data_IF_943451082632
#
_entry.id   IF_943451082632
#
_cell.length_a   1.000
_cell.length_b   1.000
_cell.length_c   1.000
_cell.angle_alpha   90.00
_cell.angle_beta   90.00
_cell.angle_gamma   90.00
#
_symmetry.space_group_name_H-M   'P 1'
#
loop_
_entity.id
_entity.type
_entity.pdbx_description
1 polymer ?
#
# COMPACT_ATOMS: atom_id res chain seq x y z
N UNK A 1 -17.88 -9.80 15.67
CA UNK A 1 -18.77 -9.85 14.09
C UNK A 1 -18.52 -8.41 14.05
N UNK A 2 -18.01 -8.15 12.45
CA UNK A 2 -18.43 -6.43 12.15
C UNK A 2 -19.60 -6.24 12.00
N UNK A 3 -20.09 -5.11 12.69
CA UNK A 3 -21.84 -5.09 13.17
C UNK A 3 -22.44 -3.91 13.12
N UNK A 4 -21.37 -3.06 12.33
CA UNK A 4 -21.65 -1.54 12.10
C UNK A 4 -21.31 -1.44 10.49
N UNK A 5 -22.14 -0.83 10.02
CA UNK A 5 -22.02 -0.03 8.56
C UNK A 5 -20.89 0.60 8.30
N UNK A 6 -20.24 1.41 9.44
CA UNK A 6 -19.56 2.13 8.88
C UNK A 6 -17.87 1.30 8.59
N UNK A 7 -18.03 -0.12 10.10
CA UNK A 7 -16.72 -0.70 9.88
C UNK A 7 -16.78 -1.61 9.07
N UNK A 8 -17.75 -2.24 8.22
CA UNK A 8 -18.60 -2.88 7.42
C UNK A 8 -17.70 -1.83 5.71
N UNK A 9 -18.33 -0.47 5.52
CA UNK A 9 -17.13 -0.06 4.63
C UNK A 9 -15.79 0.04 4.76
N UNK A 10 -15.82 0.37 6.21
CA UNK A 10 -13.93 1.07 5.90
C UNK A 10 -13.12 -0.84 5.58
N UNK A 11 -13.60 -2.09 6.00
CA UNK A 11 -13.40 -3.21 5.29
C UNK A 11 -13.43 -3.93 4.11
N UNK A 12 -14.52 -3.41 3.24
CA UNK A 12 -14.61 -3.84 1.84
C UNK A 12 -14.10 -3.09 0.73
N UNK A 13 -13.85 -1.41 1.44
CA UNK A 13 -13.08 -0.60 0.68
C UNK A 13 -11.43 -0.40 0.74
N UNK A 14 -10.88 -1.23 2.00
CA UNK A 14 -9.85 -1.52 2.33
C UNK A 14 -9.42 -3.26 1.59
N UNK A 15 -9.88 -3.79 1.56
CA UNK A 15 -9.54 -4.95 0.42
C UNK A 15 -9.31 -5.06 -0.97
N UNK A 16 -7.84 -5.28 -1.20
CA UNK A 16 -7.31 -5.08 -2.94
C UNK A 16 -7.79 -5.97 -3.15
N UNK A 17 -7.71 -7.17 -3.40
CA UNK A 17 -8.93 -7.81 -3.92
C UNK A 17 -10.10 -7.81 -5.03
N UNK A 18 -10.64 -6.89 -4.22
CA UNK A 18 -12.22 -6.33 -5.06
C UNK A 18 -11.60 -4.54 -5.26
N UNK A 19 -10.42 -4.24 -5.06
CA UNK A 19 -10.41 -3.15 -5.87
C UNK A 19 -10.00 -2.96 -6.70
N UNK A 20 -10.92 -2.20 -8.04
CA UNK A 20 -10.36 -1.66 -9.32
C UNK A 20 -8.70 -1.23 -9.43
N UNK A 21 -7.64 -2.15 -10.68
CA UNK A 21 -6.27 -1.94 -10.47
C UNK A 21 -5.72 -2.56 -9.66
N UNK A 22 -6.00 -2.33 -8.70
CA UNK A 22 -5.33 -3.48 -6.98
C UNK A 22 -5.20 -4.52 -6.99
N UNK A 23 -6.25 -5.07 -7.81
CA UNK A 23 -6.22 -6.75 -7.94
C UNK A 23 -5.18 -7.02 -8.34
N UNK A 24 -4.69 -6.90 -9.97
CA UNK A 24 -3.86 -7.19 -10.78
C UNK A 24 -2.47 -6.20 -10.23
N UNK A 25 -2.22 -5.30 -9.10
CA UNK A 25 -0.83 -4.74 -9.17
C UNK A 25 -0.16 -5.37 -8.90
N UNK A 26 0.92 -5.36 -9.52
CA UNK A 26 2.16 -6.28 -9.03
C UNK A 26 2.78 -5.67 -7.66
N UNK A 27 2.35 -4.57 -7.12
CA UNK A 27 2.85 -4.09 -5.81
C UNK A 27 1.89 -4.62 -4.59
N UNK A 28 0.53 -5.29 -4.99
CA UNK A 28 -0.26 -5.80 -4.08
C UNK A 28 0.33 -6.40 -2.90
N UNK A 29 0.87 -7.44 -2.83
CA UNK A 29 1.74 -7.82 -1.54
C UNK A 29 2.19 -6.90 -0.74
N UNK A 30 2.72 -5.83 -0.74
CA UNK A 30 3.69 -5.15 -0.58
C UNK A 30 2.87 -3.83 0.42
N UNK A 31 2.05 -3.34 -0.25
CA UNK A 31 1.06 -1.93 -0.47
C UNK A 31 -0.61 -2.74 0.73
N UNK A 32 -0.89 -1.27 0.54
CA UNK A 32 -2.21 -1.35 1.48
C UNK A 32 -3.34 0.03 0.77
N UNK A 33 -4.76 -0.19 0.69
CA UNK A 33 -5.53 1.29 0.71
C UNK A 33 -6.11 1.28 1.98
N UNK A 34 -5.75 3.08 2.30
CA UNK A 34 -6.27 2.95 3.77
C UNK A 34 -7.99 4.19 2.80
N UNK A 35 -8.94 3.70 3.69
CA UNK A 35 -10.51 3.96 2.98
C UNK A 35 -10.65 5.76 3.50
N UNK A 36 -10.19 5.86 4.38
CA UNK A 36 -10.17 7.23 5.27
C UNK A 36 -9.15 7.97 4.55
N UNK A 37 -7.75 7.67 3.81
CA UNK A 37 -7.48 8.73 3.16
C UNK A 37 -7.73 8.91 2.05
N UNK A 38 -8.50 8.21 1.17
CA UNK A 38 -9.37 8.06 -0.31
C UNK A 38 -10.39 8.99 0.40
N UNK A 39 -11.20 9.05 1.33
CA UNK A 39 -12.50 9.69 1.52
C UNK A 39 -11.64 11.20 1.66
N UNK A 40 -10.73 11.32 2.31
CA UNK A 40 -10.46 12.79 3.02
C UNK A 40 -9.44 13.57 1.73
N UNK A 41 -8.89 12.70 0.97
CA UNK A 41 -8.64 13.44 -0.54
C UNK A 41 -9.33 13.07 -1.73
N UNK A 42 -10.44 12.33 -1.64
CA UNK A 42 -11.32 12.30 -3.25
C UNK A 42 -12.71 11.80 -2.53
N UNK A 43 -12.97 12.07 -1.29
CA UNK A 43 -14.46 12.18 -0.91
C UNK A 43 -15.21 10.54 -0.73
N UNK A 44 -14.35 9.53 -1.34
CA UNK A 44 -14.73 8.22 -1.65
C UNK A 44 -13.87 7.08 -0.62
N UNK A 45 -14.43 6.84 -0.14
CA UNK A 45 -13.74 5.15 0.59
C UNK A 45 -13.46 4.44 -0.47
N UNK A 46 -13.54 4.13 -1.40
CA UNK A 46 -12.75 3.17 -3.22
C UNK A 46 -11.21 4.38 -3.32
N UNK A 47 -11.79 5.58 -3.49
CA UNK A 47 -10.95 6.27 -4.08
C UNK A 47 -11.03 5.86 -6.12
N UNK A 48 -10.16 6.87 -6.22
CA UNK A 48 -9.78 6.41 -7.54
C UNK A 48 -8.22 6.71 -7.68
N UNK A 49 -7.70 5.01 -8.09
CA UNK A 49 -6.42 4.89 -7.81
C UNK A 49 -5.60 5.36 -8.82
N UNK A 50 -5.89 5.27 -9.94
CA UNK A 50 -4.63 6.05 -11.15
C UNK A 50 -4.78 7.57 -10.86
N UNK A 51 -5.70 8.12 -10.29
CA UNK A 51 -5.45 9.79 -9.88
C UNK A 51 -5.08 9.57 -8.50
N UNK A 52 -5.09 8.76 -7.79
CA UNK A 52 -4.69 8.82 -6.05
C UNK A 52 -2.77 9.21 -6.36
N UNK A 53 -2.59 9.95 -6.15
CA UNK A 53 -1.31 10.36 -5.66
C UNK A 53 -0.26 9.62 -4.88
N UNK A 54 -1.31 9.29 -3.55
CA UNK A 54 -0.49 8.26 -2.52
C UNK A 54 0.04 6.84 -3.22
N UNK A 55 -1.14 6.55 -4.27
CA UNK A 55 -0.93 5.17 -4.72
C UNK A 55 0.38 5.33 -5.87
N UNK A 56 0.75 6.57 -6.45
CA UNK A 56 1.21 6.92 -7.98
C UNK A 56 3.12 6.64 -6.69
N UNK A 57 2.55 7.67 -5.53
CA UNK A 57 4.16 7.94 -4.85
C UNK A 57 4.78 6.72 -4.26
N UNK A 58 3.41 5.57 -3.67
CA UNK A 58 3.78 3.95 -3.25
C UNK A 58 4.42 3.49 -4.29
N UNK A 59 3.63 3.14 -5.62
CA UNK A 59 4.08 2.72 -6.69
C UNK A 59 6.12 2.59 -6.93
N UNK A 60 6.27 4.27 -7.22
CA UNK A 60 7.52 5.20 -6.89
C UNK A 60 8.75 4.52 -6.00
N UNK A 61 7.92 4.24 -5.01
CA UNK A 61 8.93 3.88 -3.94
C UNK A 61 9.23 2.58 -4.16
N UNK A 62 7.90 1.64 -4.46
CA UNK A 62 8.58 0.62 -4.70
C UNK A 62 9.27 -0.06 -6.02
N UNK A 63 9.28 0.85 -6.75
CA UNK A 63 10.34 0.92 -8.07
C UNK A 63 11.80 1.37 -7.41
N UNK A 64 11.73 2.11 -6.55
CA UNK A 64 13.02 2.86 -6.00
C UNK A 64 13.56 1.76 -5.28
N UNK A 65 13.08 1.02 -4.39
CA UNK A 65 13.90 -0.26 -3.47
C UNK A 65 14.12 -1.33 -4.46
N UNK A 66 12.82 -1.43 -5.06
CA UNK A 66 13.44 -3.22 -5.61
C UNK A 66 14.84 -2.67 -6.72
N UNK A 67 14.42 -1.57 -7.19
CA UNK A 67 15.83 -1.29 -8.14
C UNK A 67 17.28 -1.04 -7.36
N UNK A 68 16.97 -0.51 -5.85
CA UNK A 68 17.95 -0.77 -4.97
C UNK A 68 18.95 -1.81 -4.69
N UNK A 69 17.58 -2.39 -4.22
CA UNK A 69 18.56 -3.91 -3.99
C UNK A 69 18.84 -4.84 -5.10
N UNK A 70 18.77 -4.37 -6.04
CA UNK A 70 19.73 -5.09 -7.01
C UNK A 70 21.50 -4.84 -7.14
N UNK A 71 21.50 -3.70 -6.01
CA UNK A 71 22.81 -3.41 -6.30
C UNK A 71 23.46 -4.03 -5.20
N UNK A 72 24.56 -4.35 -4.52
CA UNK A 72 25.22 -5.60 -3.56
C UNK A 72 24.93 -4.37 -2.18
N UNK A 73 26.05 -3.30 -2.28
CA UNK A 73 25.79 -2.36 -1.33
C UNK A 73 24.28 -2.02 -0.64
N UNK A 74 23.24 -1.54 -1.40
CA UNK A 74 22.30 -1.00 -0.91
C UNK A 74 21.44 -1.94 -0.46
N UNK A 75 21.52 -3.41 -0.86
CA UNK A 75 20.49 -4.84 -0.58
C UNK A 75 21.50 -4.80 0.89
N UNK A 76 22.42 -4.50 0.99
CA UNK A 76 23.36 -4.70 2.55
C UNK A 76 22.86 -3.77 3.49
N UNK A 77 22.86 -2.46 3.04
CA UNK A 77 22.08 -1.48 4.15
C UNK A 77 20.77 -1.80 4.06
N UNK A 78 19.72 -2.30 3.31
CA UNK A 78 18.51 -2.30 3.05
C UNK A 78 17.99 -3.74 3.82
N UNK A 79 18.96 -4.98 4.21
CA UNK A 79 18.62 -5.86 4.97
C UNK A 79 18.69 -5.42 6.39
N UNK A 80 20.12 -4.84 6.67
CA UNK A 80 20.44 -4.28 7.80
C UNK A 80 19.07 -3.56 8.89
N UNK A 81 18.93 -2.33 7.86
CA UNK A 81 17.69 -1.57 8.10
C UNK A 81 16.38 -2.59 8.75
N UNK A 82 15.78 -3.53 7.64
CA UNK A 82 14.81 -4.81 8.10
C UNK A 82 14.93 -5.56 9.34
N UNK A 83 16.99 -5.61 9.62
CA UNK A 83 16.84 -6.77 10.75
C UNK A 83 17.00 -6.02 12.11
N UNK A 84 17.30 -4.82 12.26
CA UNK A 84 17.66 -3.26 12.91
C UNK A 84 16.19 -3.52 14.21
N UNK A 85 15.03 -3.32 13.18
CA UNK A 85 13.77 -4.13 13.71
C UNK A 85 12.98 -4.79 14.28
N UNK A 86 13.57 -5.86 14.57
CA UNK A 86 13.47 -7.24 14.88
C UNK A 86 14.46 -7.81 16.41
N UNK A 87 14.92 -6.61 16.93
CA UNK A 87 15.70 -7.09 18.14
C UNK A 87 14.85 -6.54 19.29
N UNK A 88 13.76 -6.88 19.16
CA UNK A 88 12.69 -7.02 20.75
C UNK A 88 12.15 -8.63 21.15
#
# INVERSE_FOLDING_TARGET
MMNKAQTRGCAISSNLEIQPGCFRCAYKPYCGVCPVVNYESQGSLWGNMPANDRCKIFMGIFDLLFDSIKTPKNEKILREWADAEKKD
#
